data_IF_054460136554
#
_entry.id   IF_054460136554
#
_cell.length_a   1.000
_cell.length_b   1.000
_cell.length_c   1.000
_cell.angle_alpha   90.00
_cell.angle_beta   90.00
_cell.angle_gamma   90.00
#
_symmetry.space_group_name_H-M   'P 1'
#
loop_
_entity.id
_entity.type
_entity.pdbx_description
1 polymer ?
#
# COMPACT_ATOMS: atom_id res chain seq x y z
N UNK A 1 -30.80 -27.03 1.45
CA UNK A 1 -32.04 -27.15 0.12
C UNK A 1 -30.93 -26.06 -0.62
N UNK A 2 -30.12 -26.91 -1.91
CA UNK A 2 -29.05 -26.82 -2.92
C UNK A 2 -30.15 -25.60 -4.10
N UNK A 3 -30.07 -24.63 -4.12
CA UNK A 3 -30.67 -23.91 -5.90
C UNK A 3 -29.87 -24.42 -6.88
N UNK A 4 -31.04 -24.88 -7.58
CA UNK A 4 -31.04 -25.26 -9.53
C UNK A 4 -30.46 -24.28 -10.23
N UNK A 5 -29.12 -24.42 -10.51
CA UNK A 5 -28.25 -23.72 -11.39
C UNK A 5 -28.68 -24.18 -12.64
N UNK A 6 -29.13 -23.44 -13.76
CA UNK A 6 -29.87 -23.35 -15.18
C UNK A 6 -28.36 -22.88 -16.23
N UNK A 7 -27.89 -23.53 -17.00
CA UNK A 7 -26.34 -23.74 -17.79
C UNK A 7 -27.24 -23.83 -19.50
N UNK A 8 -26.82 -23.04 -19.76
CA UNK A 8 -27.83 -23.09 -21.79
C UNK A 8 -26.76 -23.66 -22.06
N UNK A 9 -27.27 -24.23 -23.20
CA UNK A 9 -26.71 -25.83 -24.12
C UNK A 9 -25.70 -25.43 -24.96
N UNK A 10 -25.34 -26.21 -25.20
CA UNK A 10 -23.87 -25.75 -26.45
C UNK A 10 -24.36 -26.13 -27.46
N UNK A 11 -24.02 -24.86 -28.44
CA UNK A 11 -23.99 -24.79 -30.12
C UNK A 11 -23.50 -26.04 -30.27
N UNK A 12 -23.59 -27.19 -30.96
CA UNK A 12 -22.51 -27.82 -32.22
C UNK A 12 -22.60 -27.24 -33.38
N UNK A 13 -21.50 -26.65 -34.27
CA UNK A 13 -20.84 -26.17 -35.39
C UNK A 13 -20.10 -25.53 -35.57
N UNK A 14 -18.64 -25.92 -35.94
CA UNK A 14 -18.02 -26.01 -37.15
C UNK A 14 -17.07 -26.38 -37.08
N UNK A 15 -16.38 -27.89 -37.16
CA UNK A 15 -15.04 -27.90 -37.04
C UNK A 15 -14.95 -27.94 -38.36
N UNK A 16 -13.62 -26.49 -38.69
CA UNK A 16 -12.94 -26.36 -39.78
C UNK A 16 -10.83 -27.40 -39.31
N UNK A 17 -10.98 -28.00 -40.03
CA UNK A 17 -9.88 -29.38 -40.31
C UNK A 17 -8.47 -28.17 -41.26
N UNK A 18 -7.68 -28.62 -40.74
CA UNK A 18 -6.20 -28.10 -41.77
C UNK A 18 -6.11 -26.86 -41.89
N UNK A 19 -4.73 -26.57 -41.32
CA UNK A 19 -3.35 -26.50 -41.92
C UNK A 19 -2.47 -26.25 -40.66
N UNK A 20 -1.24 -26.97 -40.63
CA UNK A 20 -0.11 -27.09 -39.63
C UNK A 20 0.63 -26.41 -40.50
N UNK A 21 0.92 -24.81 -40.37
CA UNK A 21 2.35 -24.28 -40.70
C UNK A 21 3.10 -23.31 -39.30
N UNK A 22 4.13 -24.04 -39.00
CA UNK A 22 4.76 -23.92 -37.69
C UNK A 22 5.64 -22.92 -38.16
N UNK A 23 5.48 -21.19 -38.31
CA UNK A 23 5.82 -20.68 -38.39
C UNK A 23 6.94 -19.84 -36.70
N UNK A 24 7.84 -20.19 -36.67
CA UNK A 24 8.77 -19.43 -35.52
C UNK A 24 8.98 -17.80 -35.74
N UNK A 25 8.02 -17.93 -35.44
CA UNK A 25 8.16 -16.35 -34.67
C UNK A 25 8.57 -15.77 -33.18
N UNK A 26 9.92 -15.38 -33.39
CA UNK A 26 10.48 -14.88 -32.14
C UNK A 26 9.93 -13.53 -31.87
N UNK A 27 8.73 -13.81 -31.46
CA UNK A 27 8.39 -11.96 -30.85
C UNK A 27 9.66 -11.56 -29.66
N UNK A 28 10.62 -10.97 -29.55
CA UNK A 28 10.93 -9.59 -28.58
C UNK A 28 10.14 -9.41 -28.57
N UNK A 29 9.49 -9.52 -26.81
CA UNK A 29 8.38 -9.22 -26.58
C UNK A 29 9.24 -7.70 -25.75
N UNK A 30 8.44 -6.45 -25.53
CA UNK A 30 8.91 -5.47 -24.80
C UNK A 30 9.48 -6.00 -23.81
N UNK A 31 10.55 -5.38 -23.33
CA UNK A 31 10.78 -5.02 -21.80
C UNK A 31 10.36 -4.02 -21.62
N UNK A 32 9.15 -4.78 -20.43
CA UNK A 32 8.09 -3.86 -19.63
C UNK A 32 9.30 -3.39 -18.64
N UNK A 33 9.88 -2.12 -18.74
CA UNK A 33 9.86 -1.31 -17.32
C UNK A 33 8.65 -0.55 -17.11
N UNK A 34 8.10 -1.12 -15.76
CA UNK A 34 7.09 -0.63 -15.16
C UNK A 34 7.24 0.74 -15.11
N UNK A 35 7.30 1.30 -16.25
CA UNK A 35 6.81 2.77 -16.22
C UNK A 35 5.63 3.47 -15.01
N UNK A 36 6.05 3.17 -14.08
CA UNK A 36 4.28 3.84 -12.68
C UNK A 36 3.90 5.38 -14.37
N UNK A 37 3.31 5.09 -14.92
CA UNK A 37 2.36 6.18 -15.57
C UNK A 37 1.96 6.97 -14.50
N UNK A 38 2.17 7.91 -14.20
CA UNK A 38 1.76 9.35 -13.63
C UNK A 38 0.86 9.51 -14.40
N UNK A 39 -0.26 9.15 -14.72
CA UNK A 39 -1.39 10.01 -15.38
C UNK A 39 -1.70 11.20 -15.14
N UNK A 40 -3.19 12.28 -15.41
CA UNK A 40 -3.57 12.63 -15.03
C UNK A 40 -3.36 12.80 -13.90
N UNK A 41 -3.07 13.79 -12.15
CA UNK A 41 -2.92 13.48 -11.38
C UNK A 41 -4.37 14.59 -10.75
N UNK A 42 -5.32 13.68 -10.80
CA UNK A 42 -6.63 14.50 -10.30
C UNK A 42 -6.47 14.65 -8.94
N UNK A 43 -6.65 15.66 -7.33
CA UNK A 43 -6.19 16.33 -6.67
C UNK A 43 -7.75 16.95 -6.12
N UNK A 44 -7.85 16.37 -5.28
CA UNK A 44 -9.00 16.90 -4.80
C UNK A 44 -10.92 16.08 -5.21
N UNK A 45 -10.49 14.99 -5.88
CA UNK A 45 -11.45 14.25 -6.09
C UNK A 45 -11.30 13.13 -5.21
N UNK A 46 -12.38 12.64 -4.17
CA UNK A 46 -12.54 10.92 -3.89
C UNK A 46 -13.61 10.79 -4.78
N UNK A 47 -13.74 9.37 -4.49
CA UNK A 47 -14.77 8.75 -4.67
C UNK A 47 -15.23 7.86 -3.65
N UNK A 48 -16.77 7.80 -3.46
CA UNK A 48 -17.21 6.77 -2.07
C UNK A 48 -18.22 5.97 -3.16
N UNK A 49 -18.09 4.91 -2.77
CA UNK A 49 -19.34 3.84 -3.21
C UNK A 49 -20.20 3.45 -1.81
N UNK A 50 -21.31 3.14 -2.34
CA UNK A 50 -21.95 2.30 -1.50
C UNK A 50 -23.10 1.64 -1.89
N UNK A 51 -23.19 0.40 -1.29
CA UNK A 51 -23.75 -1.06 -1.59
C UNK A 51 -24.67 -1.56 -0.21
N UNK A 52 -26.05 -1.76 -0.76
CA UNK A 52 -26.73 -2.25 0.76
C UNK A 52 -27.23 -3.58 0.03
N UNK A 53 -26.94 -4.90 0.78
CA UNK A 53 -27.23 -5.83 0.26
C UNK A 53 -28.14 -6.66 2.18
N UNK A 54 -29.51 -7.27 1.70
CA UNK A 54 -30.29 -7.19 2.79
C UNK A 54 -29.67 -6.22 3.88
N UNK A 55 -29.57 -7.23 5.26
CA UNK A 55 -28.74 -6.01 6.56
C UNK A 55 -26.84 -5.46 6.41
N UNK A 56 -26.64 -5.88 5.06
CA UNK A 56 -25.26 -5.37 5.32
C UNK A 56 -25.84 -4.40 4.36
N UNK A 57 -24.52 -3.82 4.99
CA UNK A 57 -24.13 -2.17 4.06
C UNK A 57 -22.73 -2.33 4.09
N UNK A 58 -21.71 -1.86 2.87
CA UNK A 58 -20.63 -1.85 2.36
C UNK A 58 -20.94 -0.23 1.79
N UNK A 59 -19.20 0.21 2.71
CA UNK A 59 -18.79 1.59 2.08
C UNK A 59 -17.34 1.31 1.65
N UNK A 60 -16.95 1.87 0.31
CA UNK A 60 -15.52 1.81 -0.16
C UNK A 60 -14.95 3.36 -0.34
N UNK A 61 -14.20 3.81 -0.20
CA UNK A 61 -13.31 5.01 -0.14
C UNK A 61 -12.34 5.24 -1.25
N UNK A 62 -12.25 5.77 -2.36
CA UNK A 62 -11.23 5.93 -2.61
C UNK A 62 -10.98 6.84 -3.31
N UNK A 63 -9.62 7.76 -2.42
CA UNK A 63 -9.35 9.00 -2.99
C UNK A 63 -7.51 9.07 -2.96
N UNK A 64 -6.86 10.02 -3.61
CA UNK A 64 -5.45 10.38 -3.77
C UNK A 64 -5.29 10.72 -1.96
N UNK A 65 -4.07 9.85 -2.28
CA UNK A 65 -3.10 10.09 -0.53
C UNK A 65 -3.59 11.56 -0.28
N UNK A 66 -2.28 12.70 -1.29
CA UNK A 66 -2.32 14.22 -1.10
C UNK A 66 -3.65 14.14 -0.17
N UNK A 67 -5.19 14.18 -0.66
CA UNK A 67 -6.22 14.58 0.03
C UNK A 67 -6.56 13.74 1.43
N UNK A 68 -5.72 12.92 1.34
CA UNK A 68 -6.21 12.46 3.17
C UNK A 68 -5.11 12.54 4.04
N UNK A 69 -3.67 12.24 3.66
CA UNK A 69 -2.61 12.75 4.44
C UNK A 69 -1.57 14.31 4.30
N UNK A 70 -2.20 14.78 2.82
CA UNK A 70 -1.46 15.92 2.57
C UNK A 70 0.05 15.90 1.71
N UNK A 71 0.22 14.92 1.26
CA UNK A 71 1.54 14.38 -0.01
C UNK A 71 1.48 13.22 -0.29
N UNK A 72 2.19 12.50 -0.78
CA UNK A 72 2.47 11.47 -2.48
C UNK A 72 3.88 10.81 -1.96
N UNK A 73 4.81 11.28 -1.27
CA UNK A 73 6.28 10.98 -1.21
C UNK A 73 6.04 9.81 -0.32
N UNK A 74 6.71 8.84 -0.29
CA UNK A 74 7.12 7.98 0.84
C UNK A 74 7.34 8.59 2.09
N UNK A 75 7.06 7.81 3.17
CA UNK A 75 6.72 8.43 4.94
C UNK A 75 8.23 8.54 5.32
N UNK A 76 8.82 9.11 4.68
CA UNK A 76 10.40 9.18 5.62
C UNK A 76 10.56 9.80 7.08
N UNK A 77 10.00 10.97 7.38
CA UNK A 77 9.81 11.72 8.62
C UNK A 77 8.95 10.84 9.73
N UNK A 78 9.38 11.11 11.19
CA UNK A 78 8.53 10.94 12.39
C UNK A 78 6.76 11.53 11.42
N UNK A 79 7.13 12.74 10.89
CA UNK A 79 5.99 13.51 11.11
C UNK A 79 5.00 12.63 9.81
N UNK A 80 5.88 12.70 9.12
CA UNK A 80 5.16 11.84 8.04
C UNK A 80 4.47 10.23 8.57
N UNK A 81 4.98 10.02 8.89
CA UNK A 81 4.58 8.74 9.64
C UNK A 81 3.66 8.32 10.25
N UNK A 82 3.72 9.71 11.24
CA UNK A 82 2.63 10.00 12.76
C UNK A 82 0.94 10.58 12.03
N UNK A 83 1.24 11.53 10.54
CA UNK A 83 0.35 11.31 9.91
C UNK A 83 -0.10 10.50 8.97
N UNK A 84 0.44 9.42 8.22
CA UNK A 84 -0.32 8.53 8.08
C UNK A 84 -0.79 7.19 8.82
N UNK A 85 -0.27 7.48 10.08
CA UNK A 85 -0.83 6.48 11.16
C UNK A 85 -2.00 6.88 11.78
N UNK A 86 -2.09 8.39 11.76
CA UNK A 86 -3.36 9.06 12.53
C UNK A 86 -4.72 8.81 11.06
N UNK A 87 -4.31 9.18 9.71
CA UNK A 87 -4.91 9.22 9.06
C UNK A 87 -5.72 7.58 8.48
N UNK A 88 -5.13 6.59 8.98
CA UNK A 88 -5.52 5.07 8.78
C UNK A 88 -6.22 4.94 9.64
N UNK A 89 -5.67 5.30 11.54
CA UNK A 89 -6.56 4.51 12.32
C UNK A 89 -8.00 5.75 12.29
N UNK A 90 -8.23 6.84 11.45
CA UNK A 90 -8.94 7.18 11.56
C UNK A 90 -10.10 6.87 10.54
N UNK A 91 -9.91 6.60 9.34
CA UNK A 91 -10.07 5.75 8.42
C UNK A 91 -10.72 4.35 8.88
N UNK A 92 -10.03 3.75 9.35
CA UNK A 92 -10.33 2.45 10.53
C UNK A 92 -11.24 2.65 11.35
N UNK A 93 -12.13 4.07 12.05
CA UNK A 93 -12.74 3.93 12.79
C UNK A 93 -14.10 4.89 11.81
N UNK A 94 -14.37 3.84 10.85
CA UNK A 94 -15.69 3.71 10.22
C UNK A 94 -17.09 4.51 10.85
N UNK A 95 -17.14 3.98 12.43
CA UNK A 95 -18.35 4.49 12.97
C UNK A 95 -18.48 5.66 13.49
N UNK A 96 -16.58 6.25 13.78
CA UNK A 96 -16.82 8.25 13.29
C UNK A 96 -16.92 8.72 12.54
N UNK A 97 -16.57 7.96 11.04
CA UNK A 97 -16.65 8.41 9.77
C UNK A 97 -18.76 8.64 9.42
N UNK A 98 -18.86 7.41 9.49
CA UNK A 98 -20.37 7.38 9.19
C UNK A 98 -21.74 6.69 9.91
N UNK A 99 -22.64 7.56 9.96
CA UNK A 99 -24.07 7.35 11.25
C UNK A 99 -24.70 7.26 10.18
N UNK A 100 -25.29 5.93 10.53
CA UNK A 100 -26.90 5.35 10.02
C UNK A 100 -28.00 5.68 11.43
N UNK A 101 -28.78 5.97 10.98
CA UNK A 101 -30.52 6.00 12.01
C UNK A 101 -30.41 4.81 12.81
N UNK A 102 -30.91 5.20 14.04
CA UNK A 102 -30.71 4.15 15.03
C UNK A 102 -31.20 2.89 15.16
N UNK A 103 -32.68 3.19 14.35
CA UNK A 103 -33.20 2.26 14.27
C UNK A 103 -32.87 0.81 12.88
N UNK A 104 -32.08 1.05 12.42
CA UNK A 104 -30.96 0.58 11.70
C UNK A 104 -30.12 -0.31 12.59
N UNK A 105 -29.88 -0.29 13.66
CA UNK A 105 -28.57 -1.35 14.75
C UNK A 105 -27.41 -1.57 13.83
N UNK A 106 -27.16 -0.50 12.96
CA UNK A 106 -25.70 -0.40 12.32
C UNK A 106 -24.50 -0.85 13.09
N UNK A 107 -23.81 -1.79 13.09
CA UNK A 107 -22.80 -1.66 14.04
C UNK A 107 -21.44 -1.95 12.28
N UNK A 108 -20.47 -1.62 13.16
CA UNK A 108 -18.81 -1.60 12.59
C UNK A 108 -18.32 -3.13 12.64
N UNK A 109 -18.19 -4.52 11.83
CA UNK A 109 -17.86 -5.26 11.71
C UNK A 109 -16.41 -5.83 11.32
N UNK A 110 -16.04 -4.40 10.20
CA UNK A 110 -14.76 -4.75 9.23
C UNK A 110 -14.20 -3.13 9.19
N UNK A 111 -13.04 -2.97 8.65
CA UNK A 111 -12.53 -2.16 8.40
C UNK A 111 -11.18 -2.13 7.76
N UNK A 112 -11.13 -2.08 6.86
CA UNK A 112 -9.36 -2.60 6.11
C UNK A 112 -9.21 -0.66 5.44
N UNK A 113 -7.57 -0.80 5.33
CA UNK A 113 -6.47 0.59 4.83
C UNK A 113 -6.02 0.16 3.89
N UNK A 114 -6.01 0.56 2.08
CA UNK A 114 -4.60 0.06 1.58
C UNK A 114 -4.50 1.41 1.37
N UNK A 115 -2.91 1.64 0.85
CA UNK A 115 -2.56 2.61 0.44
C UNK A 115 -1.09 1.95 0.28
N UNK A 116 -0.17 2.13 -0.92
CA UNK A 116 1.00 2.30 -1.38
C UNK A 116 2.44 2.93 -0.04
N UNK A 117 1.42 3.58 0.40
CA UNK A 117 2.63 4.66 1.56
C UNK A 117 2.57 3.61 2.88
N UNK A 118 1.26 2.93 2.92
CA UNK A 118 1.65 1.64 4.26
C UNK A 118 1.95 0.97 4.20
N UNK A 119 2.15 0.45 2.58
CA UNK A 119 3.27 -0.68 2.37
C UNK A 119 4.64 -0.27 2.60
N UNK A 120 5.51 1.00 2.19
CA UNK A 120 6.65 1.28 2.20
C UNK A 120 6.83 1.63 3.50
N UNK A 121 5.93 2.06 4.27
CA UNK A 121 6.08 2.35 5.81
C UNK A 121 6.63 1.12 6.89
N UNK A 122 6.46 -0.20 6.63
CA UNK A 122 6.01 -1.17 7.40
C UNK A 122 8.70 -1.77 6.82
N UNK A 123 8.63 -1.66 5.65
CA UNK A 123 10.07 -1.88 5.16
C UNK A 123 11.15 -0.90 6.21
N UNK A 124 11.19 0.22 6.50
CA UNK A 124 11.93 0.71 7.67
C UNK A 124 12.23 0.42 8.99
N UNK A 125 10.69 -0.49 9.92
CA UNK A 125 11.25 -0.82 11.14
C UNK A 125 12.52 -1.99 11.40
N UNK A 126 12.88 -1.96 10.55
CA UNK A 126 14.25 -2.99 10.33
C UNK A 126 15.71 -2.45 10.34
N UNK A 127 15.56 -1.57 10.99
CA UNK A 127 17.03 -1.07 10.83
C UNK A 127 17.89 0.47 11.86
N UNK A 128 17.59 0.15 13.09
CA UNK A 128 18.32 1.10 14.42
C UNK A 128 19.36 0.05 15.24
N UNK A 129 19.65 -1.03 15.06
CA UNK A 129 20.80 -1.34 16.04
C UNK A 129 22.25 -1.23 15.52
N UNK A 130 22.48 0.53 16.36
CA UNK A 130 23.92 0.40 16.59
C UNK A 130 24.21 0.36 18.13
N UNK A 131 24.33 -0.50 18.71
CA UNK A 131 25.27 -0.74 19.49
C UNK A 131 26.72 0.33 19.20
N UNK A 132 26.58 1.21 20.07
CA UNK A 132 27.96 1.86 20.37
C UNK A 132 28.70 1.34 21.69
N UNK A 133 29.39 0.16 21.53
CA UNK A 133 30.23 0.11 22.58
C UNK A 133 31.65 0.60 21.69
N UNK A 134 32.16 1.67 22.53
CA UNK A 134 33.69 2.28 22.53
C UNK A 134 34.22 1.88 23.64
N UNK A 135 34.51 0.84 24.03
CA UNK A 135 35.79 1.14 24.43
C UNK A 135 37.08 1.06 24.28
N UNK A 136 38.00 2.02 24.54
CA UNK A 136 39.44 1.99 24.76
C UNK A 136 39.67 2.36 25.58
N UNK A 137 39.97 1.80 26.55
CA UNK A 137 41.32 2.08 27.70
C UNK A 137 42.77 0.71 27.27
N UNK A 138 43.29 1.87 26.66
CA UNK A 138 44.85 1.00 26.83
C UNK A 138 46.12 2.80 27.08
N UNK A 139 46.67 3.03 27.99
CA UNK A 139 47.38 3.91 27.91
C UNK A 139 49.11 3.38 27.31
N UNK A 140 49.75 4.40 26.92
CA UNK A 140 51.07 4.21 26.84
C UNK A 140 51.92 5.80 27.31
N UNK A 141 52.73 5.48 28.46
CA UNK A 141 53.69 5.72 29.04
C UNK A 141 54.34 6.36 27.57
N UNK A 142 55.08 8.20 27.59
CA UNK A 142 56.47 8.24 27.50
C UNK A 142 56.88 9.26 27.88
N UNK A 143 58.24 9.05 28.44
CA UNK A 143 58.70 10.04 29.53
C UNK A 143 59.93 11.01 28.83
N UNK A 144 60.21 11.93 29.28
CA UNK A 144 61.06 13.19 29.02
C UNK A 144 61.37 14.01 27.80
N UNK A 145 61.68 15.22 27.79
CA UNK A 145 62.26 16.53 26.74
C UNK A 145 61.92 17.66 27.19
N UNK A 146 63.28 18.17 28.30
CA UNK A 146 63.51 19.69 28.18
C UNK A 146 63.96 20.13 26.93
N UNK A 147 64.08 20.94 26.28
CA UNK A 147 64.67 22.20 26.15
C UNK A 147 63.73 23.68 25.73
N UNK A 148 64.75 24.37 26.23
CA UNK A 148 63.91 25.85 25.67
C UNK A 148 64.07 26.80 24.44
N UNK A 149 63.81 27.69 24.05
CA UNK A 149 63.69 29.18 23.98
C UNK A 149 62.94 29.99 23.09
N UNK A 150 62.39 30.76 23.55
CA UNK A 150 62.93 32.55 23.35
C UNK A 150 62.35 33.76 24.12
#
# INVERSE_FOLDING_TARGET
MKPMSLLPVPRAGIFVSATLLAGLFVAAGPASSAEREHGAHEHGVGQLSLAVEGNTVEIEITAPGADIVGFEHAAETEADRAALAAAAARLKDGAGLFRFPPKAECRLEEAEVHSALLDDARDHEKGHDHEKKHDHDKGHDHDKGHAHEA
#
